data_IF_406888568800
#
_entry.id   IF_406888568800
#
_cell.length_a   1.000
_cell.length_b   1.000
_cell.length_c   1.000
_cell.angle_alpha   90.00
_cell.angle_beta   90.00
_cell.angle_gamma   90.00
#
_symmetry.space_group_name_H-M   'P 1'
#
loop_
_entity.id
_entity.type
_entity.pdbx_description
1 polymer ?
#
# COMPACT_ATOMS: atom_id res chain seq x y z
N UNK A 1 3.71 8.55 22.86
CA UNK A 1 3.38 7.46 22.22
C UNK A 1 2.23 7.73 21.26
N UNK A 2 3.33 7.83 20.19
CA UNK A 2 2.48 7.87 18.47
C UNK A 2 3.14 6.66 17.64
N UNK A 3 4.03 6.32 18.05
CA UNK A 3 4.38 4.96 16.93
C UNK A 3 3.88 4.22 16.27
N UNK A 4 2.47 3.86 17.34
CA UNK A 4 1.85 2.44 16.87
C UNK A 4 0.92 3.11 15.77
N UNK A 5 0.70 4.17 15.16
CA UNK A 5 -0.32 4.20 13.92
C UNK A 5 0.78 4.26 12.43
N UNK A 6 1.93 5.01 12.68
CA UNK A 6 3.12 4.76 11.78
C UNK A 6 3.27 3.40 11.65
N UNK A 7 3.72 2.69 12.54
CA UNK A 7 4.26 1.16 12.52
C UNK A 7 2.79 0.12 11.41
N UNK A 8 2.01 1.27 11.70
CA UNK A 8 0.69 0.33 11.45
C UNK A 8 0.70 0.59 9.63
N UNK A 9 0.81 1.82 9.15
CA UNK A 9 0.73 2.08 8.15
C UNK A 9 1.64 1.34 7.16
N UNK A 10 3.12 1.62 7.72
CA UNK A 10 4.09 0.72 7.04
C UNK A 10 3.71 -1.09 6.94
N UNK A 11 3.40 -1.58 8.10
CA UNK A 11 2.64 -2.47 8.00
C UNK A 11 1.89 -3.13 6.52
N UNK A 12 0.71 -2.28 6.80
CA UNK A 12 -0.30 -1.94 5.42
C UNK A 12 0.33 -1.82 4.28
N UNK A 13 1.58 -0.94 3.95
CA UNK A 13 2.13 -0.78 2.37
C UNK A 13 2.73 -2.04 2.16
N UNK A 14 3.80 -2.54 3.54
CA UNK A 14 4.13 -3.88 3.05
C UNK A 14 3.31 -5.10 2.81
N UNK A 15 2.76 -5.34 3.43
CA UNK A 15 1.43 -6.51 2.57
C UNK A 15 0.89 -6.03 1.60
N UNK A 16 0.29 -5.00 1.15
CA UNK A 16 -0.04 -4.36 -0.29
C UNK A 16 1.14 -4.96 -1.46
N UNK A 17 2.05 -4.28 -0.97
CA UNK A 17 3.28 -5.01 -1.77
C UNK A 17 3.32 -6.22 -1.84
N UNK A 18 3.35 -7.16 -1.21
CA UNK A 18 3.37 -8.90 -0.99
C UNK A 18 2.09 -9.31 -2.22
N UNK A 19 0.92 -8.70 -1.71
CA UNK A 19 0.08 -8.88 -2.35
C UNK A 19 0.08 -8.99 -3.68
N UNK A 20 0.66 -7.53 -4.22
CA UNK A 20 0.79 -7.31 -5.49
C UNK A 20 1.95 -8.14 -6.33
N UNK A 21 2.96 -8.66 -5.79
CA UNK A 21 3.87 -9.44 -6.00
C UNK A 21 3.62 -10.96 -6.21
N UNK A 22 2.24 -11.53 -5.62
CA UNK A 22 1.63 -12.75 -5.48
C UNK A 22 0.66 -12.73 -6.61
N UNK A 23 -0.15 -11.49 -7.24
CA UNK A 23 -0.88 -11.45 -7.84
C UNK A 23 -0.64 -11.65 -9.78
N UNK A 24 0.92 -10.64 -9.50
CA UNK A 24 1.94 -10.72 -10.47
C UNK A 24 2.24 -11.85 -11.24
N UNK A 25 3.00 -12.96 -10.39
CA UNK A 25 2.92 -13.88 -10.25
C UNK A 25 2.17 -14.65 -10.97
N UNK A 26 0.95 -15.04 -9.72
CA UNK A 26 -0.37 -15.64 -10.34
C UNK A 26 -1.14 -15.75 -11.41
N UNK A 27 -0.82 -14.66 -12.47
CA UNK A 27 -1.77 -14.17 -13.60
C UNK A 27 -0.82 -13.53 -14.14
N UNK A 28 -0.30 -14.82 -15.35
CA UNK A 28 0.57 -14.57 -16.46
C UNK A 28 -0.21 -13.85 -18.05
N UNK A 29 -1.49 -14.09 -17.75
CA UNK A 29 -2.30 -13.82 -18.59
C UNK A 29 -3.17 -12.71 -18.33
N UNK A 30 -3.04 -11.39 -17.42
CA UNK A 30 -3.87 -9.87 -17.20
C UNK A 30 -3.79 -9.36 -18.58
N UNK A 31 -4.79 -8.58 -19.12
CA UNK A 31 -4.53 -7.85 -20.24
C UNK A 31 -3.13 -6.69 -19.96
N UNK A 32 -3.06 -6.64 -20.92
CA UNK A 32 -1.52 -5.13 -20.69
C UNK A 32 -1.90 -3.82 -20.08
N UNK A 33 -3.64 -3.44 -20.40
CA UNK A 33 -3.98 -2.39 -19.62
C UNK A 33 -3.83 -2.19 -18.05
N UNK A 34 -4.12 -3.73 -17.52
CA UNK A 34 -4.46 -4.53 -15.78
C UNK A 34 -2.93 -4.49 -15.53
N UNK A 35 -2.00 -4.90 -16.38
CA UNK A 35 -0.50 -5.04 -15.99
C UNK A 35 0.38 -3.82 -15.47
N UNK A 36 -0.02 -2.76 -16.35
CA UNK A 36 0.12 -0.88 -16.21
C UNK A 36 -0.45 -0.67 -15.11
N UNK A 37 -1.73 -0.83 -14.69
CA UNK A 37 -2.24 -0.30 -13.43
C UNK A 37 -1.49 -0.85 -12.09
N UNK A 38 -1.16 -2.21 -12.10
CA UNK A 38 -0.56 -3.25 -10.92
C UNK A 38 1.02 -2.46 -11.19
N UNK A 39 1.78 -2.21 -11.95
CA UNK A 39 2.69 -2.16 -12.19
C UNK A 39 2.91 -0.26 -11.25
N UNK A 40 2.01 0.52 -11.79
CA UNK A 40 1.61 1.94 -11.05
C UNK A 40 1.74 2.01 -9.30
N UNK A 41 0.99 1.18 -9.42
CA UNK A 41 -0.06 1.17 -7.79
C UNK A 41 1.68 0.65 -7.37
N UNK A 42 2.35 -0.68 -7.56
CA UNK A 42 3.73 -0.88 -7.04
C UNK A 42 4.42 0.30 -6.95
N UNK A 43 5.01 1.23 -7.95
CA UNK A 43 5.85 2.13 -8.01
C UNK A 43 5.20 3.39 -6.96
N UNK A 44 3.94 3.40 -6.57
CA UNK A 44 3.57 4.31 -5.97
C UNK A 44 3.96 3.65 -4.27
N UNK A 45 3.37 2.48 -4.09
CA UNK A 45 3.31 2.08 -2.42
C UNK A 45 4.82 1.93 -2.27
N UNK A 46 5.85 1.69 -3.23
CA UNK A 46 7.64 1.59 -3.08
C UNK A 46 7.79 3.38 -2.75
N UNK A 47 7.55 4.26 -3.79
CA UNK A 47 7.85 5.84 -2.87
C UNK A 47 7.05 6.07 -1.46
N UNK A 48 5.78 5.28 -1.60
CA UNK A 48 4.89 5.85 0.03
C UNK A 48 5.83 5.34 0.81
N UNK A 49 6.23 4.20 0.98
CA UNK A 49 7.55 3.42 1.75
C UNK A 49 8.66 3.98 1.81
N UNK A 50 9.45 4.53 0.80
CA UNK A 50 10.36 5.88 0.98
C UNK A 50 10.37 6.79 2.30
N UNK A 51 9.48 7.36 1.60
CA UNK A 51 8.13 8.54 2.05
C UNK A 51 7.77 8.61 4.03
N UNK A 52 7.70 7.09 4.17
CA UNK A 52 6.76 6.93 5.18
C UNK A 52 8.26 6.58 6.01
N UNK A 53 9.11 6.37 5.87
CA UNK A 53 10.75 6.10 6.42
C UNK A 53 11.48 7.54 7.17
N UNK A 54 11.28 8.45 6.14
CA UNK A 54 12.00 9.76 6.62
C UNK A 54 10.85 10.87 7.30
N UNK A 55 9.18 10.36 7.33
CA UNK A 55 8.20 10.87 8.11
C UNK A 55 8.06 10.25 9.30
N UNK A 56 8.72 9.43 9.67
CA UNK A 56 8.47 8.56 11.06
C UNK A 56 9.69 9.78 12.11
N UNK A 57 10.64 9.85 11.67
CA UNK A 57 11.40 10.88 12.06
C UNK A 57 10.91 12.29 12.92
N UNK A 58 10.34 12.61 11.28
CA UNK A 58 9.87 14.15 11.01
C UNK A 58 8.47 14.32 11.93
N UNK A 59 7.25 13.14 12.36
CA UNK A 59 6.38 13.62 12.78
C UNK A 59 6.33 14.02 14.08
N UNK A 60 7.47 14.01 14.83
CA UNK A 60 7.41 14.43 16.29
C UNK A 60 7.76 15.82 16.64
N UNK A 61 8.39 16.61 15.39
CA UNK A 61 8.22 17.53 15.42
C UNK A 61 7.53 18.58 14.56
N UNK A 62 6.92 18.30 13.47
CA UNK A 62 5.75 18.65 12.55
C UNK A 62 4.51 18.04 12.11
N UNK A 63 3.81 18.83 13.01
CA UNK A 63 2.32 18.55 13.13
C UNK A 63 1.30 18.25 11.74
N UNK A 64 2.30 18.68 10.73
CA UNK A 64 1.74 18.53 9.61
C UNK A 64 2.06 17.27 9.36
N UNK A 65 3.24 17.02 9.19
CA UNK A 65 3.70 15.52 8.71
C UNK A 65 2.62 14.13 9.67
N UNK A 66 2.20 14.91 10.61
CA UNK A 66 0.73 13.76 11.70
C UNK A 66 0.07 13.78 10.87
N UNK A 67 -0.42 14.83 10.56
CA UNK A 67 -2.13 15.58 10.08
C UNK A 67 -1.60 14.51 8.93
N UNK A 68 -0.72 14.84 7.77
CA UNK A 68 -0.64 13.92 6.04
C UNK A 68 -1.15 12.36 6.68
N UNK A 69 0.17 11.92 7.20
CA UNK A 69 0.19 10.54 7.86
C UNK A 69 -1.56 9.86 8.12
N UNK A 70 -1.96 10.66 9.13
CA UNK A 70 -3.56 10.46 9.11
C UNK A 70 -4.28 9.63 7.74
N UNK A 71 -4.36 10.90 7.41
CA UNK A 71 -5.22 10.98 6.13
C UNK A 71 -4.47 9.68 5.09
N UNK A 72 -2.75 9.62 4.79
CA UNK A 72 -2.41 8.44 4.27
C UNK A 72 -3.12 7.35 5.01
N UNK A 73 -2.76 6.85 6.19
CA UNK A 73 -3.63 5.56 6.59
C UNK A 73 -4.83 5.22 6.14
N UNK A 74 -5.57 6.13 6.21
CA UNK A 74 -7.19 5.57 5.99
C UNK A 74 -7.36 5.43 4.63
N UNK A 75 -6.40 6.90 3.70
CA UNK A 75 -6.75 5.65 2.06
C UNK A 75 -5.93 4.24 2.05
N UNK A 76 -5.08 4.44 2.90
CA UNK A 76 -4.47 2.91 2.63
C UNK A 76 -5.02 1.61 3.18
N UNK A 77 -5.96 1.66 4.13
CA UNK A 77 -6.89 0.54 4.55
C UNK A 77 -8.08 0.76 3.29
N UNK A 78 -8.60 1.49 3.26
CA UNK A 78 -9.24 1.84 1.20
C UNK A 78 -8.48 1.30 0.59
N UNK A 79 -7.94 1.09 0.44
CA UNK A 79 -7.04 0.71 -1.04
C UNK A 79 -6.57 -1.13 -0.52
N UNK A 80 -6.19 -1.54 0.85
CA UNK A 80 -6.17 -2.44 0.82
C UNK A 80 -7.07 -3.96 0.81
N UNK A 81 -8.24 -2.78 1.75
CA UNK A 81 -9.23 -3.43 1.16
C UNK A 81 -9.75 -3.96 0.05
N UNK A 82 -9.88 -3.03 -0.99
CA UNK A 82 -10.02 -3.24 -2.82
C UNK A 82 -8.78 -4.27 -3.33
N UNK A 83 -7.67 -4.50 -2.55
CA UNK A 83 -6.56 -5.41 -2.85
C UNK A 83 -7.08 -6.58 -2.78
N UNK A 84 -7.45 -7.05 -1.32
CA UNK A 84 -8.10 -7.60 -0.41
C UNK A 84 -9.41 -8.99 -1.38
N UNK A 85 -10.30 -7.68 -1.51
CA UNK A 85 -11.32 -8.20 -2.76
C UNK A 85 -11.17 -8.65 -4.35
N UNK A 86 -10.32 -7.84 -4.81
CA UNK A 86 -9.50 -8.50 -5.79
C UNK A 86 -8.59 -9.59 -5.42
N UNK A 87 -7.82 -10.16 -4.83
CA UNK A 87 -7.04 -11.25 -4.44
C UNK A 87 -8.32 -12.12 -4.19
N UNK A 88 -8.87 -12.19 -3.70
CA UNK A 88 -10.26 -12.85 -3.60
C UNK A 88 -10.80 -13.41 -4.87
N UNK A 89 -11.61 -12.68 -5.60
CA UNK A 89 -12.17 -12.44 -6.75
C UNK A 89 -11.24 -13.18 -8.46
N UNK A 90 -10.28 -13.27 -7.93
CA UNK A 90 -9.09 -13.92 -8.51
C UNK A 90 -8.65 -15.01 -8.13
N UNK A 91 -8.71 -15.45 -6.90
CA UNK A 91 -8.82 -16.96 -6.60
C UNK A 91 -10.16 -17.75 -6.71
N UNK A 92 -11.39 -17.23 -6.63
CA UNK A 92 -12.68 -17.56 -7.03
C UNK A 92 -13.14 -17.73 -8.62
N UNK A 93 -12.57 -17.20 -9.56
CA UNK A 93 -12.44 -17.47 -10.93
C UNK A 93 -11.32 -18.28 -11.36
N UNK A 94 -10.32 -19.26 -10.34
CA UNK A 94 -9.48 -20.48 -10.71
C UNK A 94 -10.65 -21.34 -10.52
#
# INVERSE_FOLDING_TARGET
MNDMGEFVLAFVVEEMLKKLASLALERIGLARGFKGKLQKLNDSLTFIRAVLHDAVERQAREESVKIWLRKLRDVAYEAEDVLDEFGYEVLRQK
#
